data_IF_378726106832
#
_entry.id   IF_378726106832
#
_cell.length_a   1.000
_cell.length_b   1.000
_cell.length_c   1.000
_cell.angle_alpha   90.00
_cell.angle_beta   90.00
_cell.angle_gamma   90.00
#
_symmetry.space_group_name_H-M   'P 1'
#
loop_
_entity.id
_entity.type
_entity.pdbx_description
1 polymer ?
#
# COMPACT_ATOMS: atom_id res chain seq x y z
N UNK A 1 9.29 22.30 14.35
CA UNK A 1 8.27 23.31 14.29
C UNK A 1 7.19 22.34 14.72
N UNK A 2 5.90 22.57 15.67
CA UNK A 2 5.17 21.90 16.16
C UNK A 2 3.92 22.35 14.39
N UNK A 3 2.77 20.98 15.01
CA UNK A 3 1.67 21.02 14.34
C UNK A 3 0.99 21.89 14.07
N UNK A 4 1.11 22.62 15.63
CA UNK A 4 -0.08 23.71 16.32
C UNK A 4 1.02 24.76 15.46
N UNK A 5 1.74 24.97 15.02
CA UNK A 5 2.71 26.37 14.81
C UNK A 5 2.11 26.59 13.27
N UNK A 6 2.28 25.22 12.50
CA UNK A 6 1.73 25.13 11.69
C UNK A 6 0.91 26.12 10.57
N UNK A 7 -0.49 25.15 11.56
CA UNK A 7 -1.68 25.62 11.11
C UNK A 7 -2.15 26.98 11.58
N UNK A 8 -2.01 27.47 12.79
CA UNK A 8 -2.01 29.18 13.27
C UNK A 8 -0.65 30.15 13.42
N UNK A 9 0.34 29.78 12.70
CA UNK A 9 1.66 30.41 12.33
C UNK A 9 2.29 31.38 13.31
N UNK A 10 1.82 30.74 14.66
CA UNK A 10 2.17 31.28 16.02
C UNK A 10 2.67 30.26 16.82
N UNK A 11 3.84 30.21 17.64
CA UNK A 11 4.15 29.17 18.70
C UNK A 11 2.63 28.86 20.10
N UNK A 12 2.26 27.67 20.35
CA UNK A 12 1.39 27.80 21.62
C UNK A 12 1.36 28.65 22.43
N UNK A 13 0.51 29.26 23.05
CA UNK A 13 1.35 29.74 24.42
C UNK A 13 1.71 29.15 25.34
N UNK A 14 2.42 28.98 26.25
CA UNK A 14 3.20 28.07 27.01
C UNK A 14 2.46 29.40 28.44
N UNK A 15 1.76 28.61 30.18
CA UNK A 15 1.73 28.68 31.06
C UNK A 15 2.35 30.37 31.40
N UNK A 16 3.83 30.51 31.14
CA UNK A 16 4.82 31.52 31.07
C UNK A 16 4.11 32.64 30.35
N UNK A 17 3.53 32.72 29.08
CA UNK A 17 2.96 33.43 28.58
C UNK A 17 1.91 34.54 29.17
N UNK A 18 0.63 33.50 29.62
CA UNK A 18 -0.49 34.09 29.86
C UNK A 18 -0.33 35.15 30.99
N UNK A 19 0.95 35.56 31.75
CA UNK A 19 1.22 36.76 32.56
C UNK A 19 0.84 38.04 31.66
N UNK A 20 0.14 39.10 32.08
CA UNK A 20 -0.59 40.11 31.40
C UNK A 20 0.55 41.08 31.34
N UNK A 21 1.17 40.99 30.20
CA UNK A 21 2.45 42.25 29.88
C UNK A 21 1.64 43.70 29.67
N UNK A 22 2.37 44.37 29.83
CA UNK A 22 2.07 46.01 29.94
C UNK A 22 1.77 46.59 28.80
N UNK A 23 1.04 47.25 28.17
CA UNK A 23 -0.04 47.28 27.23
C UNK A 23 1.05 47.84 25.76
N UNK A 24 2.14 48.59 26.17
CA UNK A 24 3.91 49.35 25.45
C UNK A 24 3.79 47.95 24.65
N UNK A 25 4.31 46.46 25.22
CA UNK A 25 5.33 45.54 24.86
C UNK A 25 3.99 45.06 23.60
N UNK A 26 3.15 45.36 22.99
CA UNK A 26 2.13 44.52 22.52
C UNK A 26 2.47 45.03 21.23
N UNK A 27 3.74 45.31 20.52
CA UNK A 27 3.67 45.36 19.22
C UNK A 27 2.78 44.33 18.20
N UNK A 28 1.80 45.05 17.58
CA UNK A 28 1.15 44.43 16.90
C UNK A 28 1.54 44.76 15.07
N UNK A 29 2.62 43.52 14.87
CA UNK A 29 2.89 43.39 13.53
C UNK A 29 1.70 43.59 12.55
N UNK A 30 2.53 44.43 11.22
CA UNK A 30 1.19 44.34 10.11
C UNK A 30 0.84 43.36 9.49
N UNK A 31 -0.74 43.38 9.39
CA UNK A 31 -0.82 41.96 8.67
C UNK A 31 -0.57 41.74 7.01
N UNK A 32 -0.01 42.26 6.39
CA UNK A 32 0.94 41.75 5.70
C UNK A 32 2.16 41.01 5.74
N UNK A 33 3.42 41.93 6.66
CA UNK A 33 4.22 40.98 7.27
C UNK A 33 3.78 39.71 7.86
N UNK A 34 2.93 39.34 8.55
CA UNK A 34 2.50 38.23 9.06
C UNK A 34 2.36 37.19 7.81
N UNK A 35 1.13 37.51 6.87
CA UNK A 35 1.15 36.79 5.54
C UNK A 35 1.92 36.56 4.70
N UNK A 36 2.73 37.07 4.64
CA UNK A 36 4.09 36.51 3.68
C UNK A 36 4.92 35.74 4.67
N UNK A 37 5.10 35.87 5.73
CA UNK A 37 6.02 34.73 6.97
C UNK A 37 4.54 34.47 6.78
N UNK A 38 3.74 33.41 7.01
CA UNK A 38 3.06 32.33 6.81
C UNK A 38 3.36 31.23 5.45
N UNK A 39 3.30 32.22 4.08
CA UNK A 39 3.46 32.15 2.99
C UNK A 39 4.73 31.52 2.87
N UNK A 40 5.98 31.83 3.32
CA UNK A 40 7.23 31.46 3.33
C UNK A 40 7.54 30.62 4.43
N UNK A 41 6.93 30.59 5.61
CA UNK A 41 6.86 29.53 6.48
C UNK A 41 6.31 27.77 5.67
N UNK A 42 4.99 27.71 5.15
CA UNK A 42 4.36 26.82 3.88
C UNK A 42 5.12 26.67 2.97
N UNK A 43 5.71 26.60 2.34
CA UNK A 43 6.65 26.99 1.33
C UNK A 43 7.58 26.17 1.67
N UNK A 44 8.21 26.64 3.26
CA UNK A 44 9.72 25.59 3.32
C UNK A 44 9.38 24.36 3.97
N UNK A 45 8.33 24.05 4.46
CA UNK A 45 7.62 22.60 4.81
C UNK A 45 7.04 21.93 3.76
N UNK A 46 6.28 22.61 2.94
CA UNK A 46 6.59 21.53 1.80
C UNK A 46 7.32 20.87 1.18
N UNK A 47 8.58 21.20 1.37
CA UNK A 47 10.06 21.29 0.87
C UNK A 47 10.22 20.41 1.47
N UNK A 48 10.71 20.45 2.87
CA UNK A 48 10.80 19.40 3.44
C UNK A 48 10.30 17.96 4.16
N UNK A 49 8.58 18.02 4.11
CA UNK A 49 7.44 17.07 3.41
C UNK A 49 8.12 16.08 2.37
N UNK A 50 8.45 16.81 1.24
CA UNK A 50 8.71 16.48 -0.27
C UNK A 50 9.94 15.57 0.15
N UNK A 51 10.98 16.12 0.60
CA UNK A 51 12.47 15.75 1.03
C UNK A 51 12.21 14.68 2.06
N UNK A 52 11.68 14.48 2.89
CA UNK A 52 11.83 13.45 3.81
C UNK A 52 10.82 12.28 3.26
N UNK A 53 9.52 12.24 2.45
CA UNK A 53 9.21 11.59 1.53
C UNK A 53 9.88 10.74 0.86
N UNK A 54 10.44 11.51 -0.13
CA UNK A 54 11.93 11.29 -1.15
C UNK A 54 12.48 10.38 -0.53
N UNK A 55 13.23 10.44 0.79
CA UNK A 55 14.27 9.70 1.64
C UNK A 55 13.49 8.09 2.26
N UNK A 56 11.83 8.66 2.74
CA UNK A 56 11.43 7.49 3.15
C UNK A 56 11.02 6.15 1.70
N UNK A 57 10.78 7.04 0.92
CA UNK A 57 10.29 6.18 -0.30
C UNK A 57 11.77 5.62 -0.79
N UNK A 58 12.80 5.80 -1.28
CA UNK A 58 13.84 5.40 -1.89
C UNK A 58 14.64 4.27 -0.72
N UNK A 59 14.77 4.22 0.84
CA UNK A 59 14.59 3.44 1.54
C UNK A 59 13.87 2.34 1.73
N UNK A 60 12.61 2.35 1.73
CA UNK A 60 11.49 1.47 1.87
C UNK A 60 11.05 0.61 -0.09
N UNK A 61 11.91 1.48 -0.67
CA UNK A 61 11.65 0.90 -2.21
C UNK A 61 12.71 0.15 -2.25
N UNK A 62 14.58 0.24 -1.39
CA UNK A 62 15.69 -0.72 -1.19
C UNK A 62 15.24 -2.02 -1.00
N UNK A 63 14.28 -2.16 -0.09
CA UNK A 63 13.36 -3.55 0.83
C UNK A 63 12.46 -4.26 -0.40
N UNK A 64 11.94 -3.48 -1.12
CA UNK A 64 10.67 -3.73 -2.13
C UNK A 64 11.50 -5.08 -3.22
N UNK A 65 10.72 -6.28 -2.68
CA UNK A 65 10.54 -7.46 -3.90
C UNK A 65 9.58 -6.72 -5.23
N UNK A 66 9.68 -6.36 -6.00
CA UNK A 66 9.11 -6.33 -7.50
C UNK A 66 8.46 -7.42 -7.75
N UNK A 67 7.07 -7.77 -7.65
CA UNK A 67 6.17 -8.86 -7.80
C UNK A 67 5.69 -8.05 -9.65
N UNK A 68 5.20 -8.13 -10.32
CA UNK A 68 4.22 -8.41 -11.52
C UNK A 68 3.99 -9.02 -11.94
N UNK A 69 2.33 -9.42 -11.65
CA UNK A 69 1.73 -10.48 -12.87
C UNK A 69 0.70 -9.86 -13.71
N UNK A 70 0.95 -10.29 -15.19
CA UNK A 70 0.20 -9.79 -15.78
C UNK A 70 -1.27 -10.33 -15.70
N UNK A 71 -2.49 -10.07 -16.82
CA UNK A 71 -3.80 -10.63 -16.96
C UNK A 71 -4.15 -11.80 -17.62
N UNK A 72 -4.82 -12.72 -17.22
CA UNK A 72 -4.53 -14.32 -17.30
C UNK A 72 -3.99 -15.15 -16.46
N UNK A 73 -3.06 -14.31 -15.84
CA UNK A 73 -1.99 -15.48 -15.28
C UNK A 73 -2.99 -15.99 -13.98
N UNK A 74 -2.21 -17.53 -13.56
CA UNK A 74 -3.12 -17.98 -12.12
C UNK A 74 -1.91 -17.80 -11.07
N UNK A 75 -2.99 -17.27 -10.11
CA UNK A 75 -2.11 -16.94 -8.76
C UNK A 75 -3.37 -17.35 -7.49
N UNK A 76 -2.16 -17.86 -6.35
CA UNK A 76 -2.92 -18.38 -5.15
C UNK A 76 -3.12 -17.32 -4.28
N UNK A 77 -4.32 -17.52 -3.69
CA UNK A 77 -4.67 -16.30 -2.95
C UNK A 77 -4.38 -16.60 -1.79
N UNK A 78 -3.90 -15.64 -0.90
CA UNK A 78 -3.60 -15.51 0.73
C UNK A 78 -4.68 -14.51 1.29
N UNK A 79 -5.76 -15.43 1.82
CA UNK A 79 -6.87 -14.56 2.41
C UNK A 79 -6.55 -14.62 3.90
N UNK A 80 -6.77 -13.15 4.10
CA UNK A 80 -6.49 -12.65 5.79
C UNK A 80 -7.96 -13.18 6.35
N UNK A 81 -8.06 -13.22 7.53
CA UNK A 81 -8.97 -13.98 8.26
C UNK A 81 -9.81 -12.77 8.58
N UNK A 82 -9.39 -11.74 8.72
CA UNK A 82 -10.49 -10.40 8.37
C UNK A 82 -11.23 -10.19 7.61
N UNK A 83 -10.79 -11.03 6.49
CA UNK A 83 -11.75 -10.34 5.21
C UNK A 83 -13.09 -11.45 5.25
N UNK A 84 -12.81 -12.68 5.84
CA UNK A 84 -14.31 -13.83 5.79
C UNK A 84 -15.28 -13.30 6.64
N UNK A 85 -16.48 -13.59 5.94
CA UNK A 85 -17.80 -13.42 7.33
C UNK A 85 -17.75 -13.61 8.04
N UNK A 86 -18.45 -12.94 9.30
CA UNK A 86 -18.44 -13.82 10.96
C UNK A 86 -19.04 -15.87 11.01
N UNK A 87 -18.11 -16.28 11.29
CA UNK A 87 -18.67 -17.98 11.51
C UNK A 87 -17.82 -18.62 10.65
N UNK A 88 -17.49 -17.95 9.41
CA UNK A 88 -16.48 -18.99 8.07
C UNK A 88 -15.60 -19.53 8.49
N UNK A 89 -14.93 -18.97 9.79
CA UNK A 89 -13.37 -19.55 9.92
C UNK A 89 -12.97 -20.47 10.68
N UNK A 90 -12.82 -21.69 10.43
CA UNK A 90 -12.65 -22.34 11.29
C UNK A 90 -11.62 -22.06 11.79
N UNK A 91 -10.88 -23.24 12.71
CA UNK A 91 -9.56 -23.31 13.34
C UNK A 91 -8.68 -24.60 12.12
N UNK A 92 -7.93 -24.24 12.05
CA UNK A 92 -6.45 -25.38 11.08
C UNK A 92 -7.40 -24.64 9.76
N UNK A 93 -8.09 -24.03 9.10
CA UNK A 93 -8.14 -23.77 7.78
C UNK A 93 -7.20 -23.54 6.58
N UNK A 94 -7.59 -23.77 5.74
CA UNK A 94 -6.00 -23.40 4.59
C UNK A 94 -6.13 -22.04 4.51
N UNK A 95 -5.07 -21.01 4.63
CA UNK A 95 -5.24 -19.46 4.21
C UNK A 95 -5.47 -19.32 2.88
N UNK A 96 -4.28 -20.33 2.07
CA UNK A 96 -3.95 -20.21 0.75
C UNK A 96 -5.38 -20.57 -0.09
N UNK A 97 -5.90 -19.96 -0.60
CA UNK A 97 -7.11 -20.42 -1.52
C UNK A 97 -6.86 -21.12 -3.64
N UNK A 98 -7.53 -21.87 -3.84
CA UNK A 98 -7.13 -22.48 -5.34
C UNK A 98 -6.56 -21.59 -5.94
N UNK A 99 -5.94 -21.66 -7.20
CA UNK A 99 -5.07 -20.70 -8.20
C UNK A 99 -6.05 -20.15 -8.97
N UNK A 100 -6.53 -18.62 -8.43
CA UNK A 100 -7.49 -17.85 -9.81
C UNK A 100 -6.28 -17.16 -10.79
N UNK A 101 -7.76 -16.95 -11.74
CA UNK A 101 -6.64 -15.97 -12.73
C UNK A 101 -7.27 -14.50 -12.50
N UNK A 102 -6.03 -13.87 -12.75
CA UNK A 102 -6.37 -12.42 -13.11
C UNK A 102 -6.97 -12.01 -14.00
N UNK A 103 -7.85 -11.55 -13.59
CA UNK A 103 -8.72 -10.78 -14.68
C UNK A 103 -8.08 -9.12 -15.01
N UNK A 104 -7.87 -8.29 -13.89
CA UNK A 104 -7.54 -6.83 -14.56
C UNK A 104 -6.41 -6.44 -13.78
N UNK A 105 -5.57 -5.87 -14.11
CA UNK A 105 -4.79 -5.35 -13.30
C UNK A 105 -5.32 -3.71 -13.17
N UNK A 106 -5.25 -3.13 -11.61
CA UNK A 106 -5.85 -2.07 -11.27
C UNK A 106 -4.54 -0.83 -11.75
N UNK A 107 -4.08 -1.31 -10.80
CA UNK A 107 -2.21 -1.13 -10.48
C UNK A 107 -0.91 -1.67 -10.19
N UNK A 108 -0.39 -0.85 -9.82
CA UNK A 108 1.26 -1.22 -9.36
C UNK A 108 0.69 -2.65 -8.10
N UNK A 109 0.25 -2.57 -7.25
CA UNK A 109 -0.44 -3.11 -6.06
C UNK A 109 -1.31 -3.80 -5.69
N UNK A 110 -2.67 -3.64 -6.95
CA UNK A 110 -4.45 -4.18 -6.77
C UNK A 110 -4.14 -4.50 -8.23
N UNK A 111 -5.01 -5.46 -8.04
CA UNK A 111 -5.25 -6.31 -8.94
C UNK A 111 -6.47 -7.50 -8.38
N UNK A 112 -7.91 -7.47 -9.71
CA UNK A 112 -9.07 -8.13 -9.54
C UNK A 112 -8.77 -9.28 -10.24
N UNK A 113 -9.10 -10.54 -8.98
CA UNK A 113 -8.84 -12.26 -9.72
C UNK A 113 -10.33 -12.42 -9.73
N UNK A 114 -10.37 -13.73 -10.49
CA UNK A 114 -11.98 -14.62 -10.83
C UNK A 114 -12.58 -15.24 -9.72
N UNK A 115 -12.71 -14.38 -8.40
CA UNK A 115 -12.93 -14.83 -7.60
C UNK A 115 -14.53 -15.57 -7.48
N UNK A 116 -15.01 -17.05 -7.67
CA UNK A 116 -16.63 -17.70 -7.21
C UNK A 116 -17.26 -16.62 -5.79
N UNK A 117 -18.65 -16.30 -6.53
CA UNK A 117 -18.90 -15.52 -5.50
C UNK A 117 -19.51 -16.50 -4.36
N UNK A 118 -19.51 -17.60 -4.09
CA UNK A 118 -19.31 -18.38 -2.92
C UNK A 118 -18.71 -18.23 -1.93
N UNK A 119 -16.74 -17.75 -1.65
CA UNK A 119 -16.18 -17.22 -1.08
C UNK A 119 -16.96 -16.13 -0.28
N UNK A 120 -17.53 -15.08 -0.54
CA UNK A 120 -18.56 -13.75 0.46
C UNK A 120 -17.45 -13.19 0.34
N UNK A 121 -16.46 -12.64 -0.61
CA UNK A 121 -15.75 -11.42 -0.41
C UNK A 121 -15.08 -10.82 -1.41
N UNK A 122 -14.20 -9.64 -1.60
CA UNK A 122 -14.24 -8.70 -2.47
C UNK A 122 -13.38 -9.51 -3.64
N UNK A 123 -13.35 -9.57 -4.66
CA UNK A 123 -12.25 -10.22 -5.83
C UNK A 123 -11.39 -9.38 -5.85
N UNK A 124 -10.95 -7.63 -5.57
CA UNK A 124 -9.69 -6.80 -5.17
C UNK A 124 -8.66 -7.17 -3.98
N UNK A 125 -7.54 -7.47 -4.99
CA UNK A 125 -6.09 -8.19 -3.87
C UNK A 125 -5.53 -7.68 -3.85
N UNK A 126 -4.55 -7.05 -2.98
CA UNK A 126 -3.59 -6.59 -3.01
C UNK A 126 -2.38 -7.83 -3.90
N UNK A 127 -1.33 -7.22 -4.28
CA UNK A 127 -0.06 -8.10 -4.83
C UNK A 127 0.59 -8.55 -3.26
N UNK A 128 0.48 -7.81 -2.24
CA UNK A 128 1.32 -8.82 -1.09
C UNK A 128 0.97 -9.80 -0.58
N UNK A 129 -0.83 -10.32 -1.23
CA UNK A 129 -1.48 -11.43 -0.77
C UNK A 129 -2.09 -12.26 -1.77
N UNK A 130 -1.08 -12.17 -2.95
CA UNK A 130 -1.20 -12.99 -4.15
C UNK A 130 0.24 -13.55 -4.39
N UNK A 131 -0.02 -15.05 -4.59
CA UNK A 131 1.44 -15.66 -5.03
C UNK A 131 1.16 -16.48 -6.16
N UNK A 132 2.24 -16.75 -7.38
CA UNK A 132 2.41 -16.91 -8.34
C UNK A 132 2.21 -18.54 -8.10
N UNK A 133 1.15 -19.46 -8.94
CA UNK A 133 1.07 -20.44 -8.86
C UNK A 133 2.01 -21.33 -9.86
N UNK A 134 2.41 -22.29 -9.24
CA UNK A 134 3.65 -23.12 -9.89
C UNK A 134 2.77 -24.51 -10.06
N UNK A 135 2.34 -24.99 -11.32
CA UNK A 135 2.12 -26.52 -11.57
C UNK A 135 2.78 -27.20 -11.07
N UNK A 136 2.38 -28.43 -10.26
CA UNK A 136 2.97 -29.54 -9.55
C UNK A 136 3.30 -30.12 -10.44
N UNK A 137 4.75 -30.31 -11.11
CA UNK A 137 5.53 -30.64 -12.04
C UNK A 137 4.53 -32.26 -11.35
N UNK A 138 4.43 -32.98 -12.46
CA UNK A 138 4.12 -34.00 -12.57
C UNK A 138 4.87 -35.03 -12.40
N UNK A 139 5.12 -35.73 -10.83
CA UNK A 139 5.14 -36.40 -10.50
C UNK A 139 4.80 -37.84 -11.31
N UNK A 140 5.90 -38.40 -12.31
CA UNK A 140 4.97 -39.94 -13.07
C UNK A 140 4.50 -40.86 -11.55
N UNK A 141 3.28 -41.41 -11.84
CA UNK A 141 3.00 -42.09 -10.60
C UNK A 141 3.32 -43.05 -11.27
N UNK A 142 3.59 -44.02 -12.02
CA UNK A 142 4.31 -44.60 -12.62
C UNK A 142 5.42 -44.43 -12.93
N UNK A 143 6.96 -44.96 -12.80
CA UNK A 143 8.32 -45.01 -13.21
C UNK A 143 8.81 -45.37 -14.66
N UNK A 144 7.26 -45.90 -15.21
CA UNK A 144 7.63 -46.25 -16.30
C UNK A 144 6.15 -45.99 -17.52
N UNK A 145 5.82 -44.69 -17.24
CA UNK A 145 5.05 -43.81 -18.22
C UNK A 145 6.15 -43.86 -19.60
N UNK A 146 5.95 -43.74 -21.25
CA UNK A 146 6.23 -43.11 -21.50
C UNK A 146 5.96 -41.78 -21.71
N UNK A 147 6.98 -40.43 -21.64
CA UNK A 147 6.16 -39.19 -22.01
C UNK A 147 5.68 -39.20 -23.21
N UNK A 148 4.92 -37.87 -22.92
CA UNK A 148 3.65 -37.75 -24.00
C UNK A 148 5.09 -36.83 -24.57
N UNK A 149 4.83 -37.10 -26.17
CA UNK A 149 5.53 -36.21 -27.57
C UNK A 149 5.39 -34.45 -27.23
N UNK A 150 6.44 -33.51 -26.58
CA UNK A 150 6.44 -32.46 -26.94
C UNK A 150 6.20 -32.25 -28.27
N UNK A 151 4.93 -32.02 -28.57
CA UNK A 151 4.62 -30.98 -30.17
C UNK A 151 4.97 -29.38 -29.80
N UNK A 152 6.08 -29.52 -30.51
CA UNK A 152 6.64 -28.31 -30.73
C UNK A 152 5.74 -27.70 -32.20
N UNK A 153 4.95 -27.08 -32.08
CA UNK A 153 4.77 -26.19 -33.50
C UNK A 153 5.59 -25.23 -33.61
N UNK A 154 5.91 -24.99 -35.21
CA UNK A 154 6.74 -23.85 -35.34
C UNK A 154 5.74 -22.81 -35.76
N UNK A 155 5.73 -21.97 -35.35
CA UNK A 155 4.76 -21.04 -36.50
C UNK A 155 6.10 -19.88 -36.91
N UNK A 156 5.11 -19.23 -38.54
CA UNK A 156 6.39 -18.92 -39.06
C UNK A 156 6.20 -17.77 -39.28
#
# INVERSE_FOLDING_TARGET
MSPFEIVYSYKPRVPVDLIPLPMHARMSESAELFAQHVRKLHKEITKKISASNDTYKKLADCHKRIHEFSEGYYVMIWVRPERFPSGTVKKLQARGASPFRILKKIGSNAYVVDLPPEYGISSTFNILDLVAYKEPTVTPSDPFEPSLPIESEPLP
#
